data_IF_396137618476
#
_entry.id   IF_396137618476
#
_cell.length_a   1.000
_cell.length_b   1.000
_cell.length_c   1.000
_cell.angle_alpha   90.00
_cell.angle_beta   90.00
_cell.angle_gamma   90.00
#
_symmetry.space_group_name_H-M   'P 1'
#
loop_
_entity.id
_entity.type
_entity.pdbx_description
1 polymer ?
#
# COMPACT_ATOMS: atom_id res chain seq x y z
N UNK A 1 10.94 11.10 -48.47
CA UNK A 1 9.31 10.16 -47.93
C UNK A 1 9.42 9.18 -46.91
N UNK A 2 9.84 8.29 -47.76
CA UNK A 2 9.42 6.84 -47.19
C UNK A 2 10.01 7.00 -45.49
N UNK A 3 11.26 7.25 -45.02
CA UNK A 3 11.85 7.25 -44.14
C UNK A 3 10.96 8.25 -42.84
N UNK A 4 10.53 8.67 -43.32
CA UNK A 4 9.87 10.17 -42.76
C UNK A 4 8.25 9.12 -42.11
N UNK A 5 8.03 8.23 -42.87
CA UNK A 5 6.59 7.90 -42.36
C UNK A 5 6.80 7.09 -41.88
N UNK A 6 7.50 6.19 -42.34
CA UNK A 6 8.31 5.05 -41.19
C UNK A 6 8.28 5.92 -39.71
N UNK A 7 8.61 6.60 -39.18
CA UNK A 7 9.17 7.28 -38.58
C UNK A 7 7.92 7.84 -37.94
N UNK A 8 6.83 8.26 -38.38
CA UNK A 8 5.23 8.59 -38.24
C UNK A 8 4.83 7.64 -37.31
N UNK A 9 4.80 6.50 -38.30
CA UNK A 9 4.11 5.21 -37.46
C UNK A 9 4.47 4.51 -36.56
N UNK A 10 6.06 4.34 -36.64
CA UNK A 10 6.45 3.80 -35.57
C UNK A 10 6.08 4.59 -33.83
N UNK A 11 6.19 5.92 -34.35
CA UNK A 11 5.26 7.38 -33.40
C UNK A 11 4.09 6.54 -32.74
N UNK A 12 3.09 6.62 -33.72
CA UNK A 12 1.79 6.32 -33.45
C UNK A 12 1.84 5.03 -32.94
N UNK A 13 2.24 3.97 -33.06
CA UNK A 13 2.51 2.58 -32.66
C UNK A 13 2.86 2.79 -31.20
N UNK A 14 4.08 3.19 -31.06
CA UNK A 14 3.82 3.52 -29.45
C UNK A 14 3.20 4.26 -28.91
N UNK A 15 3.05 5.31 -29.30
CA UNK A 15 1.38 6.12 -28.67
C UNK A 15 0.47 4.85 -28.32
N UNK A 16 -0.30 4.45 -29.52
CA UNK A 16 -1.30 3.45 -29.24
C UNK A 16 -1.28 2.26 -28.18
N UNK A 17 0.12 1.76 -28.56
CA UNK A 17 0.44 0.60 -27.48
C UNK A 17 0.89 1.11 -25.80
N UNK A 18 0.79 2.44 -25.50
CA UNK A 18 0.98 3.41 -24.41
C UNK A 18 -0.30 3.31 -24.14
N UNK A 19 -1.04 4.04 -25.29
CA UNK A 19 -2.70 4.46 -24.85
C UNK A 19 -3.51 2.81 -24.67
N UNK A 20 -2.91 1.66 -25.28
CA UNK A 20 -3.86 0.75 -25.09
C UNK A 20 -3.21 0.23 -23.33
N UNK A 21 -2.12 0.55 -22.68
CA UNK A 21 -1.22 -0.09 -22.06
C UNK A 21 -1.89 0.87 -20.86
N UNK A 22 -2.26 2.01 -20.83
CA UNK A 22 -3.16 2.60 -19.67
C UNK A 22 -4.34 2.80 -19.82
N UNK A 23 -5.19 2.38 -21.05
CA UNK A 23 -6.49 2.29 -20.69
C UNK A 23 -7.02 0.90 -20.15
N UNK A 24 -6.46 -0.29 -20.51
CA UNK A 24 -6.64 -1.36 -19.53
C UNK A 24 -6.39 -1.49 -18.07
N UNK A 25 -5.72 -0.61 -17.65
CA UNK A 25 -5.47 -0.69 -16.30
C UNK A 25 -6.01 0.62 -15.89
N UNK A 26 -6.74 1.64 -16.26
CA UNK A 26 -7.29 2.50 -15.88
C UNK A 26 -8.59 2.44 -15.50
N UNK A 27 -9.07 1.46 -16.50
CA UNK A 27 -10.60 1.18 -16.16
C UNK A 27 -10.79 -0.12 -14.91
N UNK A 28 -11.40 0.61 -13.65
CA UNK A 28 -12.67 0.05 -12.87
C UNK A 28 -13.01 -0.69 -13.70
N UNK A 29 -13.31 -1.71 -13.65
CA UNK A 29 -15.22 -2.28 -13.69
C UNK A 29 -15.60 -1.89 -12.87
N UNK A 30 -16.73 -0.88 -13.53
CA UNK A 30 -17.88 0.10 -12.84
C UNK A 30 -18.57 -0.90 -12.34
N UNK A 31 -18.92 -2.42 -12.32
CA UNK A 31 -19.82 -3.12 -11.84
C UNK A 31 -19.44 -3.99 -10.47
N UNK A 32 -18.21 -4.51 -10.55
CA UNK A 32 -17.72 -5.92 -9.84
C UNK A 32 -16.42 -4.95 -8.17
N UNK A 33 -16.22 -3.61 -8.77
CA UNK A 33 -15.61 -2.85 -7.42
C UNK A 33 -16.76 -2.16 -6.50
N UNK A 34 -17.87 -2.47 -6.69
CA UNK A 34 -19.13 -1.71 -5.74
C UNK A 34 -19.55 -3.10 -4.97
N UNK A 35 -19.37 -3.94 -5.23
CA UNK A 35 -20.08 -5.20 -4.34
C UNK A 35 -18.11 -5.76 -3.51
N UNK A 36 -17.10 -5.54 -3.54
CA UNK A 36 -16.06 -5.89 -3.35
C UNK A 36 -15.77 -5.40 -2.15
N UNK A 37 -15.99 -5.95 -0.53
CA UNK A 37 -16.00 -5.13 0.88
C UNK A 37 -15.50 -6.01 1.82
N UNK A 38 -15.24 -6.04 3.06
CA UNK A 38 -14.92 -7.17 3.91
C UNK A 38 -16.34 -7.17 4.53
N UNK A 39 -16.72 -8.76 4.89
CA UNK A 39 -17.64 -8.85 5.54
C UNK A 39 -17.80 -8.28 7.09
N UNK A 40 -18.79 -8.19 7.48
CA UNK A 40 -18.73 -7.69 8.86
C UNK A 40 -18.11 -8.90 9.67
N UNK A 41 -17.76 -10.38 9.55
CA UNK A 41 -17.23 -11.13 10.42
C UNK A 41 -15.46 -11.12 10.46
N UNK A 42 -15.68 -10.44 9.02
CA UNK A 42 -13.87 -9.92 8.50
C UNK A 42 -13.41 -8.86 9.72
N UNK A 43 -14.25 -8.01 9.36
CA UNK A 43 -14.32 -6.60 9.85
C UNK A 43 -14.23 -6.50 10.91
N UNK A 44 -14.68 -7.42 12.34
CA UNK A 44 -14.79 -7.76 13.19
C UNK A 44 -13.66 -8.43 14.16
N UNK A 45 -12.59 -8.94 13.10
CA UNK A 45 -11.55 -9.58 13.77
C UNK A 45 -10.09 -8.55 13.52
N UNK A 46 -10.51 -7.21 12.54
CA UNK A 46 -9.44 -6.57 12.65
C UNK A 46 -8.92 -5.52 13.90
N UNK A 47 -7.98 -5.35 14.12
CA UNK A 47 -7.77 -4.35 15.45
C UNK A 47 -6.38 -3.55 14.94
N UNK A 48 -6.51 -2.59 15.90
CA UNK A 48 -5.16 -1.45 15.43
C UNK A 48 -3.76 -2.18 15.67
N UNK A 49 -3.27 -1.64 14.50
CA UNK A 49 -1.56 -2.29 14.33
C UNK A 49 -1.86 -3.53 13.39
N UNK A 50 -3.31 -3.60 12.65
CA UNK A 50 -3.00 -4.40 11.70
C UNK A 50 -2.28 -3.87 10.62
N UNK A 51 -1.30 -4.22 9.28
CA UNK A 51 -1.02 -3.95 7.88
C UNK A 51 -2.32 -4.61 7.15
N UNK A 52 -2.85 -4.07 6.16
CA UNK A 52 -3.47 -4.16 5.12
C UNK A 52 -2.80 -4.06 4.00
N UNK A 53 -2.85 -5.02 3.64
CA UNK A 53 -2.10 -4.94 1.97
C UNK A 53 -3.27 -4.98 0.73
N UNK A 54 -2.99 -4.55 -0.38
CA UNK A 54 -3.83 -4.41 -1.50
C UNK A 54 -2.76 -3.93 -2.97
N UNK A 55 -3.50 -4.58 -3.95
CA UNK A 55 -3.59 -4.30 -5.52
C UNK A 55 -4.17 -2.97 -5.55
N UNK A 56 -3.14 -1.46 -5.65
CA UNK A 56 -3.89 -0.75 -6.19
C UNK A 56 -4.36 -0.42 -7.57
N UNK A 57 -5.49 0.42 -8.12
CA UNK A 57 -5.50 0.77 -9.68
C UNK A 57 -4.52 1.74 -10.13
N UNK A 58 -4.23 1.54 -11.24
CA UNK A 58 -3.65 2.93 -12.30
C UNK A 58 -2.55 2.39 -12.50
N UNK A 59 -1.56 3.29 -13.38
CA UNK A 59 -0.50 2.73 -13.15
C UNK A 59 0.65 2.64 -12.51
N UNK A 60 1.00 3.41 -11.96
CA UNK A 60 1.72 3.71 -10.52
C UNK A 60 1.54 2.12 -9.69
N UNK A 61 0.54 1.38 -9.72
CA UNK A 61 0.08 0.09 -9.33
C UNK A 61 0.66 -0.91 -9.94
N UNK A 62 0.50 -0.98 -11.31
CA UNK A 62 0.85 -1.70 -12.02
C UNK A 62 2.44 -1.93 -12.75
N UNK A 63 3.21 -0.60 -12.28
CA UNK A 63 4.52 -0.45 -12.61
C UNK A 63 5.28 -1.20 -11.21
N UNK A 64 4.59 -1.09 -10.22
CA UNK A 64 4.73 -1.41 -8.62
C UNK A 64 4.90 -2.86 -8.97
N UNK A 65 3.53 -3.36 -9.28
CA UNK A 65 3.43 -4.99 -9.53
C UNK A 65 4.39 -5.51 -10.58
N UNK A 66 5.20 -4.74 -10.93
CA UNK A 66 5.83 -5.54 -12.53
C UNK A 66 7.60 -5.65 -11.97
N UNK A 67 8.10 -4.47 -11.41
CA UNK A 67 9.19 -4.36 -10.76
C UNK A 67 9.10 -5.29 -9.14
N UNK A 68 7.89 -5.60 -8.51
CA UNK A 68 8.53 -6.05 -7.13
C UNK A 68 7.90 -7.43 -7.22
N UNK A 69 8.79 -8.41 -7.09
CA UNK A 69 8.24 -10.49 -7.38
C UNK A 69 7.69 -10.76 -5.21
N UNK A 70 6.80 -9.99 -5.17
CA UNK A 70 5.74 -10.01 -4.32
C UNK A 70 5.24 -11.44 -4.37
N UNK A 71 4.75 -12.30 -3.16
CA UNK A 71 4.41 -13.40 -3.25
C UNK A 71 2.31 -13.58 -3.32
N UNK A 72 2.27 -12.24 -3.16
CA UNK A 72 0.41 -11.80 -3.47
C UNK A 72 0.60 -10.50 -4.15
N UNK A 73 -0.15 -10.35 -5.05
CA UNK A 73 -0.57 -9.72 -6.03
C UNK A 73 -0.85 -7.86 -5.10
N UNK A 74 -0.01 -7.57 -4.50
CA UNK A 74 -0.09 -6.30 -3.61
C UNK A 74 1.06 -5.53 -3.97
N UNK A 75 0.49 -3.97 -4.09
CA UNK A 75 1.44 -2.69 -4.59
C UNK A 75 1.14 -1.82 -3.70
N UNK A 76 0.61 -1.73 -2.37
CA UNK A 76 0.39 -0.69 -1.78
C UNK A 76 -0.34 -1.40 -0.34
N UNK A 77 0.04 -0.64 0.85
CA UNK A 77 -0.29 -1.10 2.11
C UNK A 77 -0.67 -0.06 3.03
N UNK A 78 -1.36 -0.35 4.29
CA UNK A 78 -1.99 0.85 5.54
C UNK A 78 -1.96 0.27 6.83
N UNK A 79 -1.71 0.80 7.56
CA UNK A 79 -1.99 0.37 9.32
C UNK A 79 -3.30 0.75 9.65
N UNK A 80 -4.12 -0.31 10.06
CA UNK A 80 -5.66 -0.69 10.74
C UNK A 80 -5.54 0.31 11.99
N UNK A 81 -6.67 1.28 11.97
CA UNK A 81 -7.01 1.62 13.17
C UNK A 81 -8.40 1.53 13.61
N UNK A 82 -8.79 1.20 14.51
CA UNK A 82 -9.64 0.75 15.16
C UNK A 82 -9.68 1.56 16.27
N UNK A 83 -10.66 2.55 16.46
CA UNK A 83 -11.37 3.69 17.34
C UNK A 83 -13.07 3.46 17.71
N UNK A 84 -13.46 2.31 18.49
CA UNK A 84 -14.40 2.07 18.92
C UNK A 84 -15.17 1.34 17.69
N UNK A 85 -16.47 1.37 16.97
CA UNK A 85 -16.66 0.71 15.50
C UNK A 85 -16.31 1.21 14.39
N UNK A 86 -15.32 2.10 14.45
CA UNK A 86 -14.75 3.27 13.37
C UNK A 86 -13.67 2.60 12.69
N UNK A 87 -13.25 1.88 11.80
CA UNK A 87 -12.46 1.38 11.11
C UNK A 87 -11.40 2.31 10.09
N UNK A 88 -10.43 2.43 10.23
CA UNK A 88 -10.08 3.97 9.87
C UNK A 88 -8.06 2.84 9.02
N UNK A 89 -7.90 3.60 7.82
CA UNK A 89 -6.74 3.14 7.33
C UNK A 89 -5.90 4.08 7.13
N UNK A 90 -4.44 4.35 7.85
CA UNK A 90 -3.55 4.84 7.85
C UNK A 90 -2.37 4.74 6.74
N UNK A 91 -2.06 5.05 5.66
CA UNK A 91 -1.87 4.82 4.57
C UNK A 91 -1.04 6.65 3.86
N UNK A 92 -0.21 6.50 3.23
CA UNK A 92 0.75 7.23 2.70
C UNK A 92 0.67 7.24 0.88
N UNK A 93 -0.51 8.44 0.53
CA UNK A 93 -0.53 8.61 -1.06
C UNK A 93 -0.06 9.30 -1.57
N UNK A 94 0.43 9.31 -2.80
CA UNK A 94 0.64 10.62 -3.86
C UNK A 94 -0.26 11.28 -4.37
N UNK A 95 0.00 12.58 -4.54
CA UNK A 95 -1.36 13.54 -4.76
C UNK A 95 -0.91 13.04 -6.34
N UNK A 96 -0.48 12.26 -7.54
CA UNK A 96 -0.58 11.81 -8.67
C UNK A 96 -1.79 10.63 -8.62
N UNK A 97 -1.90 9.67 -7.66
CA UNK A 97 -3.37 9.12 -7.65
C UNK A 97 -4.39 9.70 -6.36
N UNK A 98 -4.43 11.47 -5.86
CA UNK A 98 -5.20 11.56 -4.80
C UNK A 98 -5.19 12.54 -4.76
N UNK A 99 -6.42 13.30 -4.26
CA UNK A 99 -6.44 14.93 -4.33
C UNK A 99 -5.71 15.75 -3.09
N UNK A 100 -5.15 14.66 -2.71
CA UNK A 100 -4.27 15.48 -1.55
C UNK A 100 -3.04 14.51 -1.26
N UNK A 101 -1.68 14.88 -0.67
CA UNK A 101 -0.15 14.34 -0.77
C UNK A 101 -0.02 14.00 0.82
N UNK A 102 0.58 12.74 1.04
CA UNK A 102 0.60 12.52 1.73
C UNK A 102 0.09 11.28 2.87
N UNK A 103 0.59 11.22 4.28
CA UNK A 103 -0.31 10.32 5.38
C UNK A 103 -2.07 10.95 5.01
N UNK A 104 -2.88 10.12 5.21
CA UNK A 104 -4.39 9.79 5.24
C UNK A 104 -4.55 8.96 6.17
N UNK A 105 -6.18 9.00 6.75
CA UNK A 105 -6.64 8.44 7.73
C UNK A 105 -7.70 8.20 6.38
N UNK A 106 -8.20 6.70 5.80
CA UNK A 106 -9.06 6.56 4.68
C UNK A 106 -10.61 5.43 5.24
N UNK A 107 -11.42 5.70 5.22
CA UNK A 107 -12.22 4.58 5.41
C UNK A 107 -12.10 3.30 5.20
N UNK A 108 -11.94 1.99 6.04
CA UNK A 108 -11.51 0.75 5.82
C UNK A 108 -12.47 0.40 4.35
N UNK A 109 -14.07 1.05 4.08
CA UNK A 109 -15.06 0.32 2.85
C UNK A 109 -13.90 1.19 1.55
N UNK A 110 -13.77 2.22 2.01
CA UNK A 110 -13.14 3.26 0.97
C UNK A 110 -11.52 2.86 0.31
N UNK A 111 -11.26 1.94 1.32
CA UNK A 111 -9.87 1.50 0.83
C UNK A 111 -9.32 0.39 0.00
N UNK A 112 -10.65 -0.66 0.91
CA UNK A 112 -11.64 -1.77 -0.17
C UNK A 112 -12.03 -1.91 -1.32
N UNK A 113 -12.62 -0.56 -1.68
CA UNK A 113 -13.31 -0.36 -2.69
C UNK A 113 -12.25 0.63 -3.69
N UNK A 114 -11.20 0.71 -3.35
CA UNK A 114 -10.05 1.41 -4.30
C UNK A 114 -8.66 0.47 -4.46
N UNK A 115 -9.05 -1.12 -4.38
CA UNK A 115 -8.46 -2.54 -4.50
C UNK A 115 -8.98 -2.92 -6.08
N UNK A 116 -7.80 -3.80 -6.81
CA UNK A 116 -8.69 -5.08 -7.26
C UNK A 116 -8.84 -6.34 -6.44
N UNK A 117 -10.14 -6.50 -7.13
CA UNK A 117 -10.95 -7.25 -6.61
C UNK A 117 -10.36 -8.61 -6.28
N UNK A 118 -10.33 -9.40 -5.11
CA UNK A 118 -10.05 -10.34 -3.92
C UNK A 118 -8.15 -10.21 -4.52
N UNK A 119 -7.75 -9.15 -3.86
CA UNK A 119 -6.30 -8.66 -3.82
C UNK A 119 -6.22 -8.50 -2.25
N UNK A 120 -7.25 -7.83 -0.98
CA UNK A 120 -7.18 -8.05 -0.02
C UNK A 120 -6.19 -8.93 0.74
N UNK A 121 -5.53 -8.71 1.56
CA UNK A 121 -4.22 -9.17 2.72
C UNK A 121 -4.57 -8.42 3.52
N UNK A 122 -4.65 -9.06 5.10
CA UNK A 122 -4.04 -8.40 6.30
C UNK A 122 -3.70 -9.33 7.52
N UNK A 123 -2.28 -8.54 7.91
CA UNK A 123 -1.34 -9.16 8.48
C UNK A 123 -1.44 -8.47 9.94
N UNK A 124 -0.94 -9.46 11.03
CA UNK A 124 -0.54 -8.91 12.13
C UNK A 124 0.55 -9.17 12.89
N UNK A 125 1.54 -8.13 13.59
CA UNK A 125 2.35 -8.54 13.92
C UNK A 125 2.65 -9.30 15.19
N UNK A 126 3.03 -10.28 15.55
CA UNK A 126 3.44 -11.22 16.19
C UNK A 126 3.28 -10.27 17.57
N UNK A 127 2.99 -10.57 18.51
CA UNK A 127 3.06 -10.38 20.29
C UNK A 127 2.77 -8.85 20.22
N UNK A 128 1.79 -8.34 19.61
CA UNK A 128 1.47 -7.55 19.87
C UNK A 128 0.31 -7.46 20.56
N UNK A 129 0.50 -6.38 21.42
CA UNK A 129 -0.05 -5.85 23.02
C UNK A 129 -1.11 -4.39 22.62
N UNK A 130 -2.21 -4.32 23.53
CA UNK A 130 -3.20 -3.13 23.50
C UNK A 130 -1.73 -1.79 24.12
N UNK A 131 -0.51 -1.82 24.78
CA UNK A 131 0.08 -1.30 24.69
C UNK A 131 1.31 -0.49 23.69
N UNK A 132 1.37 -1.61 22.93
CA UNK A 132 1.92 -1.37 21.44
C UNK A 132 0.88 -0.77 20.56
N UNK A 133 -0.14 -1.39 20.23
CA UNK A 133 -1.35 -0.53 19.74
C UNK A 133 -1.26 1.03 20.08
N UNK A 134 -1.69 1.15 21.13
CA UNK A 134 -1.74 2.76 21.95
C UNK A 134 -0.40 3.66 21.18
N UNK A 135 0.54 3.28 21.52
CA UNK A 135 1.92 3.47 20.61
C UNK A 135 1.52 3.92 19.33
N UNK A 136 1.63 2.80 18.55
CA UNK A 136 0.68 2.97 17.36
C UNK A 136 0.42 4.21 16.94
N UNK A 137 -1.33 4.38 17.24
CA UNK A 137 -1.78 5.22 17.36
C UNK A 137 -1.32 6.64 17.43
N UNK A 138 -0.64 6.75 18.63
CA UNK A 138 0.51 8.10 18.74
C UNK A 138 1.14 8.74 17.84
N UNK A 139 2.00 7.16 17.08
CA UNK A 139 3.01 8.02 16.22
C UNK A 139 2.33 8.26 15.09
N UNK A 140 1.00 7.18 14.34
CA UNK A 140 0.30 7.78 13.25
C UNK A 140 -0.36 9.40 13.63
N UNK A 141 -1.04 9.83 14.92
CA UNK A 141 -1.08 11.26 14.70
C UNK A 141 -0.38 12.17 14.80
N UNK A 142 0.84 11.80 15.12
CA UNK A 142 2.00 12.60 15.11
C UNK A 142 2.59 12.73 13.62
N UNK A 143 2.63 11.84 13.07
CA UNK A 143 2.94 11.94 11.45
C UNK A 143 1.86 12.74 10.50
N UNK A 144 0.26 12.50 11.10
CA UNK A 144 -0.79 12.56 10.70
C UNK A 144 -0.62 14.53 10.82
N UNK A 145 -0.27 14.72 11.98
CA UNK A 145 -0.11 16.43 12.43
C UNK A 145 1.08 17.29 11.39
N UNK A 146 1.94 16.10 11.10
CA UNK A 146 3.17 16.78 10.53
C UNK A 146 2.97 17.06 9.29
N UNK A 147 1.83 16.81 8.14
CA UNK A 147 2.10 16.66 6.97
C UNK A 147 2.68 16.62 6.35
N UNK A 148 3.54 15.42 6.48
CA UNK A 148 4.84 15.08 5.81
C UNK A 148 4.27 15.07 4.36
N UNK A 149 4.86 15.47 2.67
CA UNK A 149 4.63 14.77 1.69
C UNK A 149 4.46 13.17 1.18
N UNK A 150 4.36 13.06 -0.03
CA UNK A 150 4.48 11.16 -0.40
C UNK A 150 6.09 11.31 -0.88
N UNK A 151 6.62 10.89 -0.52
CA UNK A 151 8.16 11.03 -1.20
C UNK A 151 8.10 10.15 -2.49
N UNK A 152 8.22 10.72 -3.38
CA UNK A 152 8.20 10.04 -4.78
C UNK A 152 9.60 10.26 -5.41
N UNK A 153 10.59 10.33 -4.88
CA UNK A 153 11.87 9.43 -4.85
C UNK A 153 12.25 8.67 -4.55
N UNK A 154 10.90 7.53 -3.29
CA UNK A 154 11.77 6.41 -2.94
C UNK A 154 13.08 6.56 -2.01
N UNK A 155 13.68 7.80 -1.42
CA UNK A 155 14.62 7.74 -1.04
C UNK A 155 14.57 7.47 0.83
N UNK A 156 14.42 6.12 1.19
CA UNK A 156 14.26 5.76 2.50
C UNK A 156 15.13 6.36 3.43
N UNK A 157 16.19 7.38 2.90
CA UNK A 157 17.49 8.02 3.89
C UNK A 157 16.59 8.84 3.74
N UNK A 158 15.79 9.57 3.46
CA UNK A 158 14.71 11.31 3.68
C UNK A 158 14.29 10.77 4.70
N UNK A 159 14.03 12.06 5.88
CA UNK A 159 13.23 11.92 6.76
C UNK A 159 11.94 12.55 6.42
N UNK A 160 11.75 13.73 5.43
CA UNK A 160 10.94 14.79 5.58
C UNK A 160 9.73 14.68 4.23
N UNK A 161 9.69 13.59 3.97
CA UNK A 161 8.57 12.99 2.94
C UNK A 161 8.78 11.09 3.16
N UNK A 162 7.32 10.79 2.90
CA UNK A 162 7.59 9.19 3.10
C UNK A 162 6.45 8.67 2.33
N UNK A 163 7.12 7.19 1.59
CA UNK A 163 6.14 6.42 0.92
C UNK A 163 5.16 5.52 1.89
N UNK A 164 4.48 4.65 1.55
CA UNK A 164 3.28 3.85 2.09
C UNK A 164 4.43 2.49 3.33
N UNK A 165 5.42 1.85 2.58
CA UNK A 165 5.80 1.00 3.61
C UNK A 165 7.00 1.90 3.94
N UNK A 166 7.29 2.75 3.91
CA UNK A 166 8.40 3.41 4.42
C UNK A 166 7.75 3.91 5.81
N UNK A 167 6.46 4.58 5.61
CA UNK A 167 5.75 4.99 7.13
C UNK A 167 5.84 3.90 7.68
N UNK A 168 5.48 2.61 7.29
CA UNK A 168 5.17 1.62 8.39
C UNK A 168 6.92 1.29 8.96
N UNK A 169 7.80 1.07 8.40
CA UNK A 169 9.07 1.17 8.82
C UNK A 169 9.62 2.05 9.76
N UNK A 170 9.26 3.04 9.71
CA UNK A 170 9.88 4.30 10.63
C UNK A 170 8.85 3.99 11.98
N UNK A 171 7.52 3.79 12.00
CA UNK A 171 6.56 3.81 13.12
C UNK A 171 7.28 2.25 13.82
N UNK A 172 7.37 1.36 13.15
CA UNK A 172 7.26 -0.28 13.77
C UNK A 172 8.81 -0.91 13.76
N UNK A 173 9.43 -0.26 13.29
CA UNK A 173 11.13 -0.47 13.75
C UNK A 173 11.86 0.52 14.07
N UNK A 174 11.33 1.89 13.88
CA UNK A 174 12.61 3.13 14.10
C UNK A 174 12.31 3.60 15.33
N UNK A 175 10.49 3.89 15.20
CA UNK A 175 10.53 4.56 16.79
C UNK A 175 9.78 3.71 17.91
N UNK A 176 9.01 2.70 17.34
CA UNK A 176 8.01 1.76 18.42
C UNK A 176 9.78 0.70 18.99
N UNK A 177 10.56 0.31 17.86
CA UNK A 177 11.13 -1.06 18.04
C UNK A 177 10.06 -1.79 18.31
N UNK A 178 9.51 -2.26 17.61
CA UNK A 178 8.12 -3.49 18.13
C UNK A 178 8.70 -4.33 17.03
N UNK A 179 9.02 -4.14 15.56
CA UNK A 179 9.21 -5.16 14.70
C UNK A 179 11.07 -5.21 14.07
N UNK A 180 11.40 -6.15 14.85
CA UNK A 180 12.92 -6.48 14.73
C UNK A 180 13.33 -7.57 13.48
N UNK A 181 13.67 -6.92 12.46
CA UNK A 181 14.10 -8.17 11.01
C UNK A 181 15.99 -8.41 11.68
N UNK A 182 15.87 -9.71 10.76
CA UNK A 182 17.26 -10.22 10.72
C UNK A 182 17.86 -9.49 10.35
N UNK A 183 19.27 -9.04 10.99
CA UNK A 183 20.52 -8.18 10.51
C UNK A 183 20.86 -8.26 9.28
N UNK A 184 20.57 -9.98 8.86
CA UNK A 184 21.18 -10.21 7.56
C UNK A 184 20.20 -9.24 6.23
N UNK A 185 19.40 -8.83 6.88
CA UNK A 185 18.10 -8.05 5.66
C UNK A 185 18.91 -6.57 5.55
N UNK A 186 19.05 -6.37 4.38
CA UNK A 186 20.12 -5.01 3.99
C UNK A 186 18.77 -4.17 4.17
N UNK A 187 18.41 -2.34 4.47
CA UNK A 187 17.96 -1.56 4.10
C UNK A 187 17.04 -1.42 2.69
N UNK A 188 18.20 -1.71 1.51
CA UNK A 188 17.81 -1.82 0.21
C UNK A 188 16.47 -2.96 0.32
N UNK A 189 16.64 -4.58 0.73
CA UNK A 189 16.02 -5.39 0.36
C UNK A 189 14.59 -4.48 1.63
N UNK A 190 14.62 -4.29 2.62
CA UNK A 190 13.59 -3.95 3.72
C UNK A 190 12.56 -3.05 2.56
N UNK A 191 13.37 -1.94 2.37
CA UNK A 191 12.42 -1.02 1.24
C UNK A 191 12.18 -0.98 0.34
N UNK A 192 12.43 -1.85 -0.49
CA UNK A 192 12.09 -2.39 -1.93
C UNK A 192 10.89 -3.30 -1.94
N UNK A 193 10.22 -3.78 -0.94
CA UNK A 193 9.63 -4.92 -1.09
C UNK A 193 8.35 -4.60 0.15
N UNK A 194 7.68 -5.54 -0.08
CA UNK A 194 6.06 -5.62 0.78
C UNK A 194 6.34 -7.01 1.45
N UNK A 195 7.41 -7.95 1.51
CA UNK A 195 7.28 -9.40 1.98
C UNK A 195 7.38 -9.41 3.46
N UNK A 196 8.04 -8.20 3.95
CA UNK A 196 8.34 -8.60 5.55
C UNK A 196 7.13 -8.08 6.13
N UNK A 197 6.26 -7.67 5.45
CA UNK A 197 4.74 -7.45 6.26
C UNK A 197 3.94 -8.58 5.88
N UNK A 198 4.18 -9.40 5.42
CA UNK A 198 3.67 -10.98 5.42
C UNK A 198 4.20 -12.20 5.83
N UNK A 199 5.53 -12.01 6.15
CA UNK A 199 6.57 -12.88 6.44
C UNK A 199 5.92 -14.04 7.85
N UNK A 200 6.20 -15.33 7.83
CA UNK A 200 5.44 -16.30 8.50
C UNK A 200 6.40 -15.94 9.78
N UNK A 201 7.13 -15.61 10.11
CA UNK A 201 8.43 -15.12 11.00
C UNK A 201 8.06 -13.88 12.36
N UNK A 202 7.28 -12.79 11.17
CA UNK A 202 7.04 -11.73 12.05
C UNK A 202 5.73 -11.29 12.44
N UNK A 203 5.10 -11.98 10.98
CA UNK A 203 3.15 -11.37 10.85
C UNK A 203 2.18 -13.08 10.87
N UNK A 204 1.17 -12.91 11.61
CA UNK A 204 -0.03 -13.74 11.22
C UNK A 204 -0.58 -13.13 10.06
N UNK A 205 -1.07 -14.14 9.34
CA UNK A 205 -2.31 -13.51 7.91
C UNK A 205 -3.22 -13.82 9.01
N UNK A 206 -4.43 -12.68 8.62
CA UNK A 206 -5.54 -12.55 9.40
C UNK A 206 -6.87 -12.79 8.46
N UNK A 207 -6.83 -12.44 7.50
CA UNK A 207 -7.64 -12.11 5.89
C UNK A 207 -6.78 -12.02 4.89
N UNK A 208 -7.13 -13.06 3.68
CA UNK A 208 -6.70 -13.75 2.66
C UNK A 208 -7.29 -13.73 1.48
N UNK A 209 -7.77 -12.77 0.53
CA UNK A 209 -8.20 -12.77 -0.44
C UNK A 209 -7.68 -13.47 -1.72
N UNK A 210 -6.57 -13.93 -1.38
CA UNK A 210 -6.25 -14.33 -2.70
C UNK A 210 -5.82 -15.46 -3.17
N UNK A 211 -6.56 -16.30 -2.17
CA UNK A 211 -6.34 -17.91 -2.14
C UNK A 211 -7.69 -18.85 -3.67
#
# INVERSE_FOLDING_TARGET
>A
MLKTTIKISLVLAVIFLAYKFFKDDSNRPYESSFLYKLSPKEKAKLQTGDIILRRGYGFVSTMISKMMSEDYDVTHLGVVIKQNDNLKIAHALSSSVSNQDGLRLQAIDSFVHNSHDSTILVTRLKNIDTIKQSKIVKQIDYYYKKQLPFDHSFNYKDTTEHYCSELIWRIYEHNLKILQVADSITDQQKYNTLKTFYDPNYFNIIINHQK
#
